data_IF_935216635139
#
_entry.id   IF_935216635139
#
_cell.length_a   1.000
_cell.length_b   1.000
_cell.length_c   1.000
_cell.angle_alpha   90.00
_cell.angle_beta   90.00
_cell.angle_gamma   90.00
#
_symmetry.space_group_name_H-M   'P 1'
#
loop_
_entity.id
_entity.type
_entity.pdbx_description
1 polymer ?
#
# COMPACT_ATOMS: atom_id res chain seq x y z
N UNK A 1 7.25 24.15 10.53
CA UNK A 1 6.81 22.88 10.16
C UNK A 1 8.60 22.48 10.90
N UNK A 2 8.19 21.62 11.76
CA UNK A 2 9.22 21.07 12.08
C UNK A 2 9.34 19.69 11.71
N UNK A 3 10.18 19.15 10.42
CA UNK A 3 10.81 17.62 10.32
C UNK A 3 10.41 16.63 11.78
N UNK A 4 9.84 16.43 12.11
CA UNK A 4 10.04 15.23 13.12
C UNK A 4 10.46 14.21 12.81
N UNK A 5 11.46 13.24 13.46
CA UNK A 5 12.38 12.81 12.77
C UNK A 5 11.47 11.31 13.22
N UNK A 6 11.59 10.39 12.38
CA UNK A 6 10.59 9.07 12.88
C UNK A 6 11.79 8.18 13.45
N UNK A 7 11.48 7.74 14.19
CA UNK A 7 12.33 6.91 15.16
C UNK A 7 12.30 5.59 14.74
N UNK A 8 13.73 4.71 14.33
CA UNK A 8 13.66 3.79 14.16
C UNK A 8 13.07 2.53 15.35
N UNK A 9 12.33 2.18 15.64
CA UNK A 9 11.61 1.31 16.91
C UNK A 9 10.89 -0.15 16.59
N UNK A 10 11.29 -0.53 15.51
CA UNK A 10 11.06 -2.15 14.88
C UNK A 10 12.15 -2.56 13.38
N UNK A 11 12.78 -3.85 14.17
CA UNK A 11 13.16 -4.48 12.72
C UNK A 11 12.77 -5.31 11.84
N UNK A 12 13.48 -5.10 11.17
CA UNK A 12 12.97 -6.43 9.47
C UNK A 12 14.00 -6.87 9.19
N UNK A 13 14.19 -8.27 8.46
CA UNK A 13 14.58 -9.09 8.24
C UNK A 13 14.82 -9.05 6.61
N UNK A 14 14.22 -8.34 6.00
CA UNK A 14 14.08 -7.88 3.87
C UNK A 14 15.66 -7.32 3.91
N UNK A 15 15.73 -8.33 3.15
CA UNK A 15 16.77 -8.29 2.31
C UNK A 15 17.24 -7.78 0.93
N UNK A 16 15.82 -7.76 0.30
CA UNK A 16 15.90 -7.67 -1.44
C UNK A 16 15.06 -5.86 -0.92
N UNK A 17 14.86 -5.17 -2.04
CA UNK A 17 13.80 -3.88 -2.53
C UNK A 17 12.45 -4.81 -3.06
N UNK A 18 11.82 -4.29 -2.40
CA UNK A 18 10.18 -4.68 -2.60
C UNK A 18 9.34 -3.35 -3.00
N UNK A 19 9.18 -3.88 -4.16
CA UNK A 19 7.95 -2.79 -5.38
C UNK A 19 6.77 -2.65 -5.37
N UNK A 20 5.83 -1.43 -5.06
CA UNK A 20 4.39 -2.09 -4.43
C UNK A 20 3.87 -0.99 -5.34
N UNK A 21 2.97 -1.32 -6.53
CA UNK A 21 1.79 -0.61 -6.67
C UNK A 21 0.50 -0.80 -5.90
N UNK A 22 0.01 0.45 -5.37
CA UNK A 22 -1.04 0.28 -4.64
C UNK A 22 -2.15 1.04 -5.32
N UNK A 23 -3.80 0.87 -5.92
CA UNK A 23 -4.67 1.29 -7.02
C UNK A 23 -6.02 1.13 -6.16
N UNK A 24 -6.84 2.37 -6.28
CA UNK A 24 -7.99 2.28 -6.20
C UNK A 24 -8.59 3.76 -6.62
N UNK A 25 -10.02 3.43 -5.97
CA UNK A 25 -10.72 4.87 -6.53
C UNK A 25 -10.52 5.90 -5.87
N UNK A 26 -10.87 7.25 -6.45
CA UNK A 26 -10.64 8.79 -5.51
C UNK A 26 -11.14 8.65 -4.16
N UNK A 27 -10.94 8.99 -3.46
CA UNK A 27 -11.81 8.81 -2.04
C UNK A 27 -10.97 8.03 -1.15
N UNK A 28 -11.05 6.63 -1.82
CA UNK A 28 -10.38 5.33 -1.16
C UNK A 28 -9.01 5.91 -0.21
N UNK A 29 -8.57 6.75 0.08
CA UNK A 29 -7.42 7.12 0.53
C UNK A 29 -5.97 6.37 0.18
N UNK A 30 -6.06 6.02 -0.84
CA UNK A 30 -4.49 6.25 -1.55
C UNK A 30 -3.65 6.59 -1.19
N UNK A 31 -3.59 7.72 -1.77
CA UNK A 31 -2.10 8.51 -0.70
C UNK A 31 -1.97 9.06 0.17
N UNK A 32 -2.98 8.85 1.23
CA UNK A 32 -2.26 8.63 2.89
C UNK A 32 -1.84 7.26 3.07
N UNK A 33 -2.86 6.03 2.50
CA UNK A 33 -2.34 5.18 3.08
C UNK A 33 -0.79 4.63 2.41
N UNK A 34 -0.69 5.30 1.21
CA UNK A 34 1.10 4.91 0.76
C UNK A 34 1.52 5.83 1.62
N UNK A 35 1.35 7.13 2.13
CA UNK A 35 2.07 7.70 3.38
C UNK A 35 2.49 7.52 4.58
N UNK A 36 1.35 6.60 5.12
CA UNK A 36 1.47 5.80 6.40
C UNK A 36 2.26 4.47 6.30
N UNK A 37 2.06 3.83 5.20
CA UNK A 37 3.05 2.89 5.02
C UNK A 37 4.69 2.93 4.87
N UNK A 38 4.62 4.23 4.13
CA UNK A 38 6.25 4.74 3.74
C UNK A 38 6.50 5.39 5.18
N UNK A 39 5.83 5.42 6.41
CA UNK A 39 6.44 6.06 7.51
C UNK A 39 6.83 4.87 8.46
N UNK A 40 5.61 3.56 8.74
CA UNK A 40 6.24 2.80 9.25
C UNK A 40 7.03 2.09 8.44
N UNK A 41 7.72 1.76 7.29
CA UNK A 41 8.62 1.57 6.98
C UNK A 41 9.90 2.09 7.13
N UNK A 42 10.20 3.04 7.11
CA UNK A 42 10.86 3.56 7.65
C UNK A 42 11.09 4.06 9.46
N UNK A 43 10.22 3.80 10.08
CA UNK A 43 10.20 3.44 11.52
C UNK A 43 11.07 1.88 11.59
N UNK A 44 10.84 1.24 10.73
CA UNK A 44 11.57 -0.30 10.76
C UNK A 44 13.08 -0.13 9.88
N UNK A 45 13.43 1.48 9.58
CA UNK A 45 14.74 1.37 9.58
C UNK A 45 15.45 1.44 8.19
N UNK A 46 13.88 1.46 7.02
CA UNK A 46 14.17 0.95 5.57
C UNK A 46 14.19 2.24 4.88
N UNK A 47 14.74 2.66 3.51
CA UNK A 47 14.95 3.55 2.97
C UNK A 47 13.48 3.01 2.02
N UNK A 48 12.61 4.27 2.13
CA UNK A 48 11.69 4.25 0.97
C UNK A 48 11.71 5.50 -0.17
N UNK A 49 10.66 4.97 -0.98
CA UNK A 49 10.46 5.83 -2.17
C UNK A 49 8.97 5.97 -2.42
N UNK A 50 8.58 6.87 -2.24
CA UNK A 50 6.83 7.09 -2.85
C UNK A 50 6.60 8.08 -3.94
N UNK A 51 5.62 7.40 -5.17
CA UNK A 51 5.49 8.10 -6.51
C UNK A 51 4.05 8.01 -6.05
N UNK A 52 2.92 9.27 -6.23
CA UNK A 52 1.94 9.11 -6.74
C UNK A 52 1.11 9.61 -7.90
N UNK A 53 0.20 9.17 -8.48
CA UNK A 53 -0.53 9.22 -9.46
C UNK A 53 -1.74 9.45 -9.72
N UNK A 54 -2.65 10.66 -9.90
CA UNK A 54 -3.80 10.63 -10.11
C UNK A 54 -4.32 11.76 -11.13
N UNK A 55 -5.56 11.65 -11.65
CA UNK A 55 -5.97 12.52 -12.81
C UNK A 55 -6.25 14.38 -11.89
N UNK A 56 -6.09 14.78 -13.11
CA UNK A 56 -6.19 16.56 -12.23
C UNK A 56 -7.59 16.74 -11.97
N UNK A 57 -8.43 16.19 -12.17
CA UNK A 57 -10.20 15.84 -11.90
C UNK A 57 -10.19 15.54 -11.03
N UNK A 58 -10.30 16.37 -9.25
CA UNK A 58 -10.86 16.25 -8.26
C UNK A 58 -11.77 14.95 -7.89
N UNK A 59 -11.69 14.33 -6.99
CA UNK A 59 -12.48 13.39 -6.25
C UNK A 59 -12.92 12.30 -8.18
N UNK A 60 -12.73 12.40 -8.80
CA UNK A 60 -13.31 10.88 -9.94
C UNK A 60 -12.27 10.46 -10.58
N UNK A 61 -12.14 9.16 -10.75
CA UNK A 61 -11.23 8.27 -11.36
C UNK A 61 -10.55 6.95 -10.58
N UNK A 62 -9.60 7.67 -11.24
CA UNK A 62 -8.35 6.17 -10.07
C UNK A 62 -7.52 6.94 -9.49
N UNK A 63 -7.02 6.51 -7.74
CA UNK A 63 -5.87 7.03 -7.33
C UNK A 63 -4.44 5.96 -7.05
N UNK A 64 -3.35 5.88 -7.67
CA UNK A 64 -2.75 4.95 -7.71
C UNK A 64 -1.22 5.59 -6.84
N UNK A 65 -0.16 4.67 -5.92
CA UNK A 65 1.36 5.00 -5.57
C UNK A 65 2.00 4.06 -6.07
N UNK A 66 2.99 4.02 -6.55
CA UNK A 66 3.96 3.15 -6.61
C UNK A 66 4.94 3.57 -4.90
N UNK A 67 5.55 2.62 -3.81
CA UNK A 67 6.18 3.14 -3.06
C UNK A 67 7.00 1.71 -3.09
N UNK A 68 8.57 1.71 -2.75
CA UNK A 68 9.42 1.24 -2.67
C UNK A 68 9.73 0.88 -2.03
N UNK A 69 10.39 -0.24 -0.68
CA UNK A 69 10.87 -0.44 0.47
C UNK A 69 12.06 -0.81 0.15
N UNK A 70 13.44 -0.42 0.84
CA UNK A 70 14.69 -0.86 0.79
C UNK A 70 15.21 -1.12 1.97
N UNK A 71 15.94 -2.04 2.44
CA UNK A 71 17.33 -2.08 3.13
C UNK A 71 18.73 -1.39 2.85
N UNK A 72 18.90 -0.51 1.51
CA UNK A 72 19.74 0.18 1.13
C UNK A 72 19.13 1.20 0.09
N UNK A 73 19.81 2.50 0.18
CA UNK A 73 19.75 3.55 -0.48
C UNK A 73 19.22 3.24 -2.18
N UNK A 74 17.36 3.97 -2.20
CA UNK A 74 16.98 3.99 -3.54
C UNK A 74 17.20 4.78 -4.57
N UNK A 75 17.76 4.84 -5.78
CA UNK A 75 17.92 5.72 -6.91
C UNK A 75 17.42 6.02 -7.90
N UNK A 76 16.20 5.42 -7.64
CA UNK A 76 14.90 5.39 -9.11
C UNK A 76 13.81 5.53 -8.21
N UNK A 77 12.51 6.06 -9.24
CA UNK A 77 11.29 6.22 -8.57
C UNK A 77 10.34 5.47 -10.01
N UNK A 78 9.16 4.66 -8.99
CA UNK A 78 7.82 3.78 -9.85
C UNK A 78 8.59 2.95 -10.02
N UNK A 79 7.84 1.94 -10.41
CA UNK A 79 7.83 0.62 -10.37
C UNK A 79 7.68 -0.40 -12.17
N UNK A 80 7.43 0.36 -13.11
CA UNK A 80 6.86 -0.47 -14.05
C UNK A 80 6.96 -2.48 -13.82
N UNK A 81 7.43 -2.91 -13.11
CA UNK A 81 7.00 -4.04 -12.90
C UNK A 81 7.44 -4.25 -11.47
N UNK A 82 5.93 -3.86 -10.80
CA UNK A 82 6.32 -4.44 -8.94
C UNK A 82 6.19 -5.74 -8.95
N UNK A 83 6.57 -6.03 -7.42
CA UNK A 83 6.59 -7.20 -6.90
C UNK A 83 4.93 -7.68 -6.36
N UNK A 84 4.32 -6.68 -5.87
CA UNK A 84 3.15 -6.01 -5.33
C UNK A 84 2.34 -5.20 -6.44
N UNK A 85 1.30 -5.76 -6.67
CA UNK A 85 0.24 -5.28 -7.93
C UNK A 85 -1.07 -5.39 -6.45
N UNK A 86 -1.74 -4.16 -5.99
CA UNK A 86 -2.36 -4.00 -4.61
C UNK A 86 -3.94 -3.08 -5.23
N UNK A 87 -5.35 -4.23 -5.52
CA UNK A 87 -5.93 -3.38 -5.98
C UNK A 87 -7.13 -3.57 -5.34
N UNK A 88 -7.65 -1.88 -5.10
CA UNK A 88 -8.91 -2.47 -3.89
C UNK A 88 -10.00 -1.72 -4.52
N UNK A 89 -10.42 -1.12 -5.74
CA UNK A 89 -11.69 -0.39 -6.73
C UNK A 89 -11.47 -1.18 -8.47
N UNK A 90 -12.46 -1.30 -8.97
CA UNK A 90 -12.57 -0.90 -10.88
C UNK A 90 -11.32 -0.14 -10.73
N UNK A 91 -12.02 1.29 -10.87
CA UNK A 91 -11.34 2.29 -11.55
C UNK A 91 -9.65 2.21 -11.02
N UNK A 92 -9.38 1.39 -9.38
CA UNK A 92 -7.89 1.02 -9.19
C UNK A 92 -7.31 -0.20 -10.43
N UNK A 93 -8.33 -1.17 -10.62
CA UNK A 93 -7.69 -2.09 -11.56
C UNK A 93 -7.60 -2.18 -13.13
N UNK A 94 -8.60 -0.99 -13.61
CA UNK A 94 -8.88 -0.72 -14.42
C UNK A 94 -7.25 0.25 -15.06
N UNK A 95 -6.89 1.13 -14.47
CA UNK A 95 -5.88 1.77 -14.54
C UNK A 95 -4.99 1.13 -14.40
N UNK A 96 -4.75 -0.01 -13.74
CA UNK A 96 -3.25 -0.68 -13.30
C UNK A 96 -3.11 -1.77 -14.13
N UNK A 97 -4.41 -2.30 -15.25
CA UNK A 97 -4.42 -3.03 -16.71
C UNK A 97 -2.94 -3.28 -17.04
N UNK A 98 -2.05 -2.15 -17.31
CA UNK A 98 -1.09 -1.77 -18.41
C UNK A 98 0.14 -2.56 -17.61
N UNK A 99 0.41 -2.21 -15.99
CA UNK A 99 1.18 -2.74 -15.00
C UNK A 99 1.27 -3.97 -15.11
N UNK A 100 -0.18 -4.61 -15.35
CA UNK A 100 -0.29 -6.08 -14.88
C UNK A 100 0.01 -7.05 -15.85
N UNK A 101 -0.20 -5.99 -17.23
CA UNK A 101 0.49 -6.98 -18.20
C UNK A 101 1.78 -7.02 -18.35
N UNK A 102 2.68 -6.23 -18.37
CA UNK A 102 4.19 -5.77 -17.47
C UNK A 102 4.56 -7.01 -16.74
N UNK A 103 4.16 -7.40 -15.82
CA UNK A 103 4.08 -8.25 -14.59
C UNK A 103 4.35 -9.68 -15.18
N UNK A 104 5.81 -10.55 -14.70
CA UNK A 104 5.92 -11.71 -15.25
C UNK A 104 5.91 -12.64 -14.12
N UNK A 105 6.32 -11.84 -12.98
CA UNK A 105 6.18 -12.49 -11.68
C UNK A 105 5.62 -11.55 -10.92
N UNK A 106 5.17 -12.10 -9.12
CA UNK A 106 4.80 -11.10 -8.43
C UNK A 106 3.63 -11.36 -7.82
N UNK A 107 2.59 -10.86 -7.22
CA UNK A 107 1.39 -11.16 -6.74
C UNK A 107 0.41 -9.79 -6.68
N UNK A 108 -0.86 -10.09 -7.80
CA UNK A 108 -1.97 -9.60 -7.78
C UNK A 108 -2.78 -9.70 -5.95
N UNK A 109 -2.32 -8.48 -5.44
CA UNK A 109 -3.66 -8.19 -4.40
C UNK A 109 -4.90 -8.25 -4.68
N UNK A 110 -5.84 -8.62 -4.67
CA UNK A 110 -7.25 -7.76 -5.59
C UNK A 110 -8.67 -8.32 -4.38
N UNK A 111 -9.39 -7.28 -3.99
CA UNK A 111 -10.26 -7.03 -3.28
C UNK A 111 -11.36 -7.71 -4.05
N UNK A 112 -11.84 -8.68 -2.96
CA UNK A 112 -12.78 -9.71 -3.19
C UNK A 112 -14.18 -9.08 -4.22
N UNK A 113 -14.61 -8.19 -4.32
CA UNK A 113 -15.88 -7.24 -4.98
C UNK A 113 -15.15 -7.63 -6.77
N UNK A 114 -13.84 -7.45 -6.73
CA UNK A 114 -13.37 -7.54 -8.26
C UNK A 114 -13.44 -8.97 -8.95
N UNK A 115 -13.84 -8.49 -10.15
CA UNK A 115 -13.52 -9.82 -11.30
C UNK A 115 -12.19 -10.20 -11.09
N UNK A 116 -11.74 -11.60 -11.71
CA UNK A 116 -9.89 -12.03 -12.05
C UNK A 116 -9.80 -11.10 -12.96
N UNK A 117 -8.78 -10.41 -13.35
CA UNK A 117 -8.20 -10.04 -15.05
C UNK A 117 -7.54 -11.62 -15.07
N UNK A 118 -7.33 -11.32 -16.84
CA UNK A 118 -6.46 -12.33 -17.02
C UNK A 118 -5.06 -11.99 -16.92
N UNK A 119 -4.24 -12.87 -16.18
CA UNK A 119 -2.99 -12.74 -16.01
C UNK A 119 -2.36 -14.01 -15.31
N UNK A 120 -1.08 -14.20 -15.67
CA UNK A 120 -0.08 -14.79 -15.42
C UNK A 120 0.55 -15.00 -13.65
N UNK A 121 0.34 -13.91 -13.47
CA UNK A 121 0.58 -13.43 -11.75
C UNK A 121 -0.25 -14.21 -10.65
N UNK A 122 0.54 -14.82 -9.88
CA UNK A 122 -0.37 -14.65 -8.63
C UNK A 122 -1.42 -14.09 -7.93
N UNK A 123 -2.56 -14.24 -8.27
CA UNK A 123 -3.76 -13.60 -7.28
C UNK A 123 -4.09 -14.04 -5.72
N UNK A 124 -3.81 -13.12 -5.19
CA UNK A 124 -4.66 -13.24 -4.07
C UNK A 124 -5.37 -12.74 -3.62
N UNK A 125 -6.81 -13.11 -3.12
CA UNK A 125 -8.29 -12.50 -2.94
C UNK A 125 -8.26 -11.96 -1.18
N UNK A 126 -8.81 -10.46 -1.27
CA UNK A 126 -8.92 -10.36 0.27
C UNK A 126 -10.25 -9.15 0.06
N UNK A 127 -11.09 -9.24 1.39
CA UNK A 127 -11.97 -8.44 1.61
C UNK A 127 -11.67 -7.21 1.90
N UNK A 128 -10.97 -5.98 1.63
CA UNK A 128 -10.49 -4.66 1.76
C UNK A 128 -11.73 -3.73 1.64
N UNK A 129 -12.48 -3.75 1.09
CA UNK A 129 -13.64 -2.67 0.96
C UNK A 129 -14.43 -2.53 1.82
N UNK A 130 -15.34 -4.59 2.38
CA UNK A 130 -16.55 -4.51 2.91
C UNK A 130 -16.01 -4.60 4.67
N UNK A 131 -14.70 -5.24 4.95
CA UNK A 131 -13.97 -5.12 6.21
C UNK A 131 -13.62 -3.93 6.84
N UNK A 132 -13.11 -3.03 5.75
CA UNK A 132 -12.25 -1.55 6.44
C UNK A 132 -13.10 -0.39 5.79
N UNK A 133 -14.28 -0.79 5.12
CA UNK A 133 -14.96 0.72 4.21
C UNK A 133 -14.28 1.38 3.07
N UNK A 134 -14.60 1.55 2.33
CA UNK A 134 -14.22 2.49 0.97
C UNK A 134 -13.01 3.23 1.31
N UNK A 135 -12.99 4.34 2.05
CA UNK A 135 -12.36 5.04 3.01
C UNK A 135 -11.25 4.62 3.13
N UNK A 136 -11.11 3.44 3.77
CA UNK A 136 -9.90 2.78 4.43
C UNK A 136 -9.16 1.63 3.68
N UNK A 137 -10.12 1.25 3.14
CA UNK A 137 -9.81 0.25 2.32
C UNK A 137 -8.23 -0.56 1.58
N UNK A 138 -7.75 1.06 0.91
CA UNK A 138 -5.90 0.95 0.63
C UNK A 138 -4.97 0.87 1.98
N UNK A 139 -5.86 1.68 2.99
CA UNK A 139 -4.98 1.51 4.03
C UNK A 139 -4.86 -0.09 4.56
N UNK A 140 -6.03 -1.06 5.11
CA UNK A 140 -6.15 -2.17 5.11
C UNK A 140 -5.22 -2.82 4.08
N UNK A 141 -5.23 -2.91 2.64
CA UNK A 141 -4.90 -3.77 1.97
C UNK A 141 -3.20 -3.75 2.26
N UNK A 142 -2.43 -2.56 2.69
CA UNK A 142 -1.15 -2.38 2.76
C UNK A 142 -0.87 -3.01 4.18
N UNK A 143 -1.85 -3.48 5.26
CA UNK A 143 -2.07 -3.68 6.26
C UNK A 143 -2.25 -5.64 6.10
N UNK A 144 -2.55 -6.04 5.18
CA UNK A 144 -2.79 -7.59 4.60
C UNK A 144 -1.15 -7.75 3.79
N UNK A 145 -1.20 -6.68 3.19
CA UNK A 145 0.20 -7.05 2.42
C UNK A 145 1.67 -6.84 3.23
N UNK A 146 1.66 -6.26 4.26
CA UNK A 146 2.87 -6.29 5.41
C UNK A 146 2.57 -8.36 5.77
N UNK A 147 1.57 -8.50 6.38
CA UNK A 147 1.28 -9.64 7.03
C UNK A 147 1.30 -10.91 5.76
N UNK A 148 0.89 -10.55 4.69
CA UNK A 148 1.59 -11.28 3.77
C UNK A 148 2.91 -11.31 3.04
N UNK A 149 3.64 -10.49 3.25
CA UNK A 149 4.78 -10.20 2.63
C UNK A 149 6.01 -10.58 3.80
N UNK A 150 5.91 -10.68 4.84
CA UNK A 150 6.24 -10.50 6.58
C UNK A 150 7.27 -8.78 5.91
N UNK A 151 7.55 -8.30 5.05
CA UNK A 151 8.38 -7.30 5.11
C UNK A 151 8.93 -6.49 6.20
N UNK A 152 8.20 -6.53 7.64
CA UNK A 152 8.08 -5.16 8.78
C UNK A 152 6.99 -5.73 9.31
N UNK A 153 7.06 -6.20 11.09
CA UNK A 153 6.31 -6.06 11.80
C UNK A 153 4.81 -5.12 11.68
N UNK A 154 3.34 -5.86 11.39
CA UNK A 154 2.29 -5.33 11.41
C UNK A 154 2.18 -3.87 12.47
N UNK A 155 2.59 -4.42 13.58
CA UNK A 155 2.94 -3.10 14.90
C UNK A 155 3.36 -1.93 14.25
N UNK A 156 4.28 -2.04 12.94
CA UNK A 156 5.33 -0.17 13.29
C UNK A 156 3.98 0.57 12.32
N UNK A 157 2.89 -0.25 11.48
CA UNK A 157 1.99 0.76 10.92
C UNK A 157 0.88 1.11 11.99
N UNK A 158 0.26 0.09 12.89
CA UNK A 158 -0.80 0.21 13.77
C UNK A 158 0.02 1.62 14.68
N UNK A 159 0.87 1.73 14.81
CA UNK A 159 1.89 2.50 15.70
C UNK A 159 1.92 4.17 15.23
N UNK A 160 2.61 4.15 13.69
CA UNK A 160 2.01 5.40 12.87
C UNK A 160 0.61 5.74 12.89
N UNK A 161 -0.31 4.93 12.54
CA UNK A 161 -1.66 5.31 12.74
C UNK A 161 -2.41 5.83 13.98
N UNK A 162 -1.95 5.41 14.98
CA UNK A 162 -2.49 5.84 16.52
C UNK A 162 -1.84 7.04 16.39
N UNK A 163 -0.93 7.13 16.24
CA UNK A 163 0.13 8.56 16.19
C UNK A 163 -0.16 9.54 15.10
N UNK A 164 -1.36 9.54 14.34
CA UNK A 164 -1.69 10.34 13.34
C UNK A 164 -3.04 10.81 13.78
N UNK A 165 -3.12 11.48 13.18
CA UNK A 165 -4.02 12.41 12.69
C UNK A 165 -5.96 11.33 13.17
N UNK A 166 -5.71 10.50 12.18
CA UNK A 166 -6.72 9.90 11.88
C UNK A 166 -6.80 8.63 12.69
N UNK A 167 -5.40 8.44 13.63
CA UNK A 167 -5.58 7.29 14.63
C UNK A 167 -6.52 8.03 16.04
N UNK A 168 -6.62 9.53 16.57
CA UNK A 168 -7.35 10.26 17.41
C UNK A 168 -9.41 9.99 16.93
N UNK A 169 -9.43 9.59 15.74
CA UNK A 169 -10.78 9.55 15.58
C UNK A 169 -11.13 8.01 15.72
N UNK A 170 -10.26 6.84 15.06
CA UNK A 170 -10.77 5.98 14.69
C UNK A 170 -9.78 4.56 15.15
N UNK A 171 -10.26 3.68 15.70
CA UNK A 171 -9.48 2.40 16.25
C UNK A 171 -8.83 1.33 15.78
N UNK A 172 -7.91 1.65 14.65
CA UNK A 172 -7.63 0.97 13.89
C UNK A 172 -7.03 -0.64 13.83
N UNK A 173 -6.44 -0.36 15.35
CA UNK A 173 -6.26 -2.11 16.10
C UNK A 173 -7.58 -2.63 16.03
N UNK A 174 -8.31 -2.23 16.33
CA UNK A 174 -10.09 -3.02 16.22
C UNK A 174 -10.57 -3.25 15.05
N UNK A 175 -10.64 -2.24 14.17
CA UNK A 175 -10.33 -2.48 12.67
C UNK A 175 -10.07 -2.94 11.85
N UNK A 176 -8.31 -3.28 11.97
CA UNK A 176 -7.87 -4.33 11.39
C UNK A 176 -6.98 -5.59 12.05
N UNK A 177 -7.89 -5.48 13.45
CA UNK A 177 -7.79 -6.77 13.85
C UNK A 177 -7.74 -8.20 12.90
N UNK A 178 -7.65 -9.25 13.17
CA UNK A 178 -7.24 -10.53 12.56
C UNK A 178 -8.71 -11.00 12.02
#
# INVERSE_FOLDING_TARGET
DSEKDIPETFSTDLREPLRIMLAGSAGEGVQLAAEMFAKSAISAGLNVSKKGSYPVTVGIGFSSADVIISPKRILYTGSPSPDYLIVTSQDGLEHSLPTLANMKKGVLMLDESLQNPETGVTIVRHNFRNKAGVKFAALYSLMQFIRHSEAFPPEALLKVLQKSKLGEKNNFAELFGE
#
